data_IF_929987071556
#
_entry.id   IF_929987071556
#
_cell.length_a   1.000
_cell.length_b   1.000
_cell.length_c   1.000
_cell.angle_alpha   90.00
_cell.angle_beta   90.00
_cell.angle_gamma   90.00
#
_symmetry.space_group_name_H-M   'P 1'
#
loop_
_entity.id
_entity.type
_entity.pdbx_description
1 polymer ?
#
# COMPACT_ATOMS: atom_id res chain seq x y z
N UNK A 1 24.18 60.41 -27.96
CA UNK A 1 23.19 59.73 -28.21
C UNK A 1 23.67 58.07 -28.75
N UNK A 2 24.94 58.48 -28.55
CA UNK A 2 25.94 56.73 -29.13
C UNK A 2 25.98 55.93 -27.96
N UNK A 3 26.13 56.57 -26.68
CA UNK A 3 26.24 55.80 -25.69
C UNK A 3 25.17 55.44 -24.91
N UNK A 4 23.96 55.40 -25.18
CA UNK A 4 23.06 55.23 -24.48
C UNK A 4 22.30 53.46 -25.05
N UNK A 5 22.79 53.59 -26.14
CA UNK A 5 22.43 51.98 -27.04
C UNK A 5 23.19 51.06 -26.86
N UNK A 6 24.55 51.39 -26.19
CA UNK A 6 25.69 50.45 -26.03
C UNK A 6 24.94 49.68 -24.40
N UNK A 7 24.61 50.38 -23.64
CA UNK A 7 23.85 49.89 -22.55
C UNK A 7 22.96 49.26 -22.19
N UNK A 8 22.01 48.88 -23.25
CA UNK A 8 20.61 48.37 -23.50
C UNK A 8 21.07 47.16 -24.05
N UNK A 9 22.23 46.94 -24.87
CA UNK A 9 22.28 45.26 -25.79
C UNK A 9 23.05 44.95 -24.90
N UNK A 10 23.98 45.48 -23.60
CA UNK A 10 24.46 44.07 -22.51
C UNK A 10 23.49 43.42 -21.87
N UNK A 11 22.39 44.39 -21.65
CA UNK A 11 21.50 43.74 -20.50
C UNK A 11 20.24 42.75 -20.77
N UNK A 12 20.28 42.68 -22.47
CA UNK A 12 19.56 41.59 -23.37
C UNK A 12 20.19 40.22 -23.34
N UNK A 13 21.58 39.97 -23.44
CA UNK A 13 22.02 38.43 -23.29
C UNK A 13 22.25 37.67 -22.12
N UNK A 14 21.84 38.17 -21.01
CA UNK A 14 22.16 37.24 -19.73
C UNK A 14 20.74 36.95 -19.42
N UNK A 15 19.73 36.91 -20.10
CA UNK A 15 18.13 36.12 -20.31
C UNK A 15 18.07 34.62 -20.10
N UNK A 16 19.09 33.99 -20.79
CA UNK A 16 19.02 32.49 -21.56
C UNK A 16 19.52 31.46 -21.14
N UNK A 17 20.45 31.14 -19.31
CA UNK A 17 20.65 30.36 -18.74
C UNK A 17 19.71 29.97 -17.64
N UNK A 18 18.26 29.59 -18.18
CA UNK A 18 17.52 28.87 -17.40
C UNK A 18 18.44 27.41 -17.92
N UNK A 19 18.79 27.13 -17.35
CA UNK A 19 19.47 25.64 -16.77
C UNK A 19 18.37 24.81 -16.35
N UNK A 20 17.91 24.40 -17.36
CA UNK A 20 16.80 22.81 -17.01
C UNK A 20 17.23 22.34 -16.14
N UNK A 21 16.88 22.19 -15.13
CA UNK A 21 17.15 21.16 -14.16
C UNK A 21 16.96 20.03 -14.20
N UNK A 22 17.72 18.78 -14.50
CA UNK A 22 16.81 17.67 -14.47
C UNK A 22 15.43 17.59 -13.43
N UNK A 23 14.35 17.36 -14.23
CA UNK A 23 13.43 17.00 -13.45
C UNK A 23 13.90 15.71 -13.39
N UNK A 24 14.54 15.28 -11.87
CA UNK A 24 14.55 13.80 -11.33
C UNK A 24 12.88 13.42 -11.35
N UNK A 25 13.02 12.32 -12.80
CA UNK A 25 11.90 12.00 -12.92
C UNK A 25 11.63 11.02 -11.82
N UNK A 26 10.47 11.09 -10.82
CA UNK A 26 9.61 10.89 -9.64
C UNK A 26 9.68 9.42 -9.39
N UNK A 27 10.69 8.24 -9.23
CA UNK A 27 11.01 7.34 -9.14
C UNK A 27 10.03 6.79 -8.99
N UNK A 28 9.20 5.97 -9.54
CA UNK A 28 7.97 5.26 -9.19
C UNK A 28 8.39 4.16 -7.93
N UNK A 29 7.82 4.77 -6.89
CA UNK A 29 7.44 3.35 -5.69
C UNK A 29 6.70 2.93 -5.90
N UNK A 30 6.74 1.58 -6.14
CA UNK A 30 6.01 0.15 -6.28
C UNK A 30 6.17 -0.69 -5.13
N UNK A 31 5.25 -0.89 -4.37
CA UNK A 31 5.26 -1.03 -2.71
C UNK A 31 5.31 -2.53 -3.32
N UNK A 32 6.13 -3.67 -2.69
CA UNK A 32 6.37 -4.85 -2.96
C UNK A 32 7.24 -5.06 -1.81
N UNK A 33 6.12 -6.14 -1.31
CA UNK A 33 6.82 -6.80 0.71
C UNK A 33 7.57 -8.32 -0.29
N UNK A 34 7.75 -8.78 0.96
CA UNK A 34 8.80 -9.84 0.90
C UNK A 34 8.07 -10.66 1.69
N UNK A 35 7.73 -11.96 0.98
CA UNK A 35 6.70 -12.68 1.75
C UNK A 35 7.46 -14.42 1.19
N UNK A 36 8.04 -15.24 1.96
CA UNK A 36 7.88 -16.32 1.74
C UNK A 36 7.28 -17.59 1.37
N UNK A 37 7.18 -17.96 0.43
CA UNK A 37 6.82 -19.00 0.01
C UNK A 37 6.84 -20.73 1.11
N UNK A 38 5.89 -21.45 1.07
CA UNK A 38 6.19 -22.45 1.73
C UNK A 38 7.40 -23.51 0.90
N UNK A 39 8.31 -23.74 1.84
CA UNK A 39 9.38 -24.01 1.35
C UNK A 39 9.44 -26.28 0.73
N UNK A 40 9.90 -26.74 -0.12
CA UNK A 40 10.39 -27.89 0.41
C UNK A 40 10.67 -28.27 1.35
N UNK A 41 10.04 -29.84 2.17
CA UNK A 41 10.75 -30.62 3.43
C UNK A 41 12.29 -30.85 3.67
N UNK A 42 12.97 -30.61 2.21
CA UNK A 42 14.24 -30.13 2.54
C UNK A 42 15.23 -28.89 3.36
N UNK A 43 14.29 -28.31 3.35
CA UNK A 43 14.87 -26.80 3.27
C UNK A 43 14.67 -26.64 5.05
N UNK A 44 15.46 -26.68 5.95
CA UNK A 44 15.31 -26.79 7.06
C UNK A 44 14.43 -25.38 7.58
N UNK A 45 13.50 -25.54 8.39
CA UNK A 45 12.37 -24.61 9.30
C UNK A 45 13.55 -23.64 9.72
N UNK A 46 14.21 -23.75 10.35
CA UNK A 46 15.31 -22.80 11.40
C UNK A 46 15.96 -22.36 10.04
N UNK A 47 16.34 -22.32 9.27
CA UNK A 47 16.89 -20.96 7.61
C UNK A 47 15.89 -20.58 7.22
N UNK A 48 14.45 -20.67 7.24
CA UNK A 48 14.07 -20.00 6.54
C UNK A 48 14.47 -18.68 6.42
N UNK A 49 14.35 -17.75 8.17
CA UNK A 49 14.23 -16.67 8.53
C UNK A 49 15.69 -15.96 7.87
N UNK A 50 16.63 -16.64 7.92
CA UNK A 50 17.74 -16.40 6.71
C UNK A 50 17.49 -16.03 5.66
N UNK A 51 16.38 -17.05 4.90
CA UNK A 51 16.36 -16.85 3.19
C UNK A 51 15.49 -15.20 2.83
N UNK A 52 14.34 -15.22 4.18
CA UNK A 52 13.31 -14.04 4.19
C UNK A 52 14.34 -12.87 4.31
N UNK A 53 15.55 -12.96 5.33
CA UNK A 53 16.14 -11.56 5.93
C UNK A 53 17.31 -11.06 4.45
N UNK A 54 17.85 -12.62 3.59
CA UNK A 54 17.99 -12.33 2.63
C UNK A 54 17.46 -11.38 1.51
N UNK A 55 16.01 -12.10 1.13
CA UNK A 55 15.22 -11.40 0.32
C UNK A 55 14.54 -9.47 0.69
N UNK A 56 14.60 -9.55 2.15
CA UNK A 56 14.54 -8.24 2.51
C UNK A 56 15.62 -7.18 2.26
N UNK A 57 17.04 -7.92 2.43
CA UNK A 57 18.26 -7.01 1.85
C UNK A 57 17.91 -6.82 0.44
N UNK A 58 17.48 -7.91 -0.47
CA UNK A 58 17.19 -7.52 -1.80
C UNK A 58 16.67 -6.70 -2.03
N UNK A 59 15.14 -6.50 -1.19
CA UNK A 59 14.25 -5.32 -1.65
C UNK A 59 14.88 -4.21 -1.41
N UNK A 60 15.28 -4.10 -0.10
CA UNK A 60 15.62 -2.69 0.64
C UNK A 60 17.06 -1.91 -0.71
N UNK A 61 18.27 -2.79 -0.63
CA UNK A 61 18.94 -2.49 -1.30
C UNK A 61 18.40 -1.95 -2.70
N UNK A 62 17.58 -2.68 -3.32
CA UNK A 62 17.10 -1.96 -4.68
C UNK A 62 16.02 -1.13 -4.39
N UNK A 63 15.76 -0.16 -3.45
CA UNK A 63 14.59 0.68 -3.63
C UNK A 63 13.87 0.15 -3.03
N UNK A 64 13.35 -1.11 -2.60
CA UNK A 64 11.74 -1.38 -2.27
C UNK A 64 11.53 -1.43 -1.18
N UNK A 65 10.31 -0.91 -0.40
CA UNK A 65 9.88 -1.03 0.60
C UNK A 65 9.31 -2.48 0.77
N UNK A 66 10.63 -2.96 1.95
CA UNK A 66 10.21 -4.28 2.03
C UNK A 66 9.23 -4.54 3.39
N UNK A 67 8.69 -3.92 4.00
CA UNK A 67 8.00 -4.04 5.47
C UNK A 67 6.56 -3.23 5.27
N UNK A 68 6.07 -3.98 3.79
CA UNK A 68 4.88 -3.63 3.95
C UNK A 68 3.98 -4.54 3.90
N UNK A 69 3.05 -5.19 4.92
CA UNK A 69 2.65 -6.32 5.35
C UNK A 69 1.66 -6.80 4.55
N UNK A 70 1.82 -6.05 3.40
CA UNK A 70 0.28 -6.20 2.44
C UNK A 70 0.33 -5.70 1.05
N UNK A 71 1.19 -5.91 0.31
CA UNK A 71 1.54 -5.46 -0.80
C UNK A 71 1.16 -6.71 -1.54
N UNK A 72 0.24 -5.79 -2.41
CA UNK A 72 -0.50 -6.64 -3.95
C UNK A 72 0.83 -7.30 -4.44
N UNK A 73 1.68 -6.75 -4.83
CA UNK A 73 3.20 -7.84 -5.22
C UNK A 73 4.09 -7.91 -4.19
N UNK A 74 4.91 -9.12 -4.37
CA UNK A 74 5.45 -9.53 -3.27
C UNK A 74 6.88 -10.03 -4.59
N UNK A 75 8.02 -9.95 -3.90
CA UNK A 75 9.34 -10.88 -3.54
C UNK A 75 9.15 -12.07 -3.12
N UNK A 76 9.71 -12.85 -3.30
CA UNK A 76 9.61 -14.61 -2.84
C UNK A 76 10.56 -15.04 -3.59
N UNK A 77 10.87 -16.34 -2.80
CA UNK A 77 11.58 -17.26 -3.62
C UNK A 77 11.60 -18.39 -2.85
N UNK A 78 11.91 -19.28 -3.86
CA UNK A 78 11.53 -21.25 -4.00
C UNK A 78 13.04 -21.45 -4.01
N UNK A 79 13.31 -22.42 -2.77
CA UNK A 79 14.90 -23.04 -2.86
C UNK A 79 14.79 -24.56 -3.06
N UNK A 80 15.41 -25.19 -3.76
CA UNK A 80 15.42 -26.52 -4.03
C UNK A 80 16.65 -26.92 -3.84
N UNK A 81 16.65 -28.47 -3.30
CA UNK A 81 18.68 -29.16 -3.16
C UNK A 81 18.72 -29.33 -4.34
N UNK A 82 20.05 -29.06 -5.22
CA UNK A 82 20.37 -29.83 -6.27
C UNK A 82 21.34 -30.89 -5.97
N UNK A 83 22.45 -30.61 -4.78
CA UNK A 83 23.64 -31.52 -4.14
C UNK A 83 23.61 -31.49 -3.16
N UNK A 84 24.18 -32.63 -2.27
CA UNK A 84 24.80 -32.38 -0.71
C UNK A 84 25.47 -33.38 -0.78
N UNK A 85 26.57 -33.04 -0.31
CA UNK A 85 27.76 -34.41 -0.05
C UNK A 85 28.67 -33.59 1.66
N UNK A 86 28.57 -35.02 2.08
CA UNK A 86 29.50 -34.59 3.38
C UNK A 86 31.09 -34.70 3.18
N UNK A 87 31.79 -33.71 3.69
CA UNK A 87 33.14 -33.42 3.59
C UNK A 87 33.62 -34.10 5.00
N UNK A 88 34.52 -35.29 4.80
CA UNK A 88 35.23 -35.66 6.36
C UNK A 88 36.25 -34.93 6.60
N UNK A 89 36.46 -34.37 7.66
CA UNK A 89 37.09 -33.87 8.55
C UNK A 89 36.97 -33.57 9.91
N UNK A 90 38.10 -32.98 10.97
CA UNK A 90 37.49 -32.36 12.19
C UNK A 90 37.47 -30.98 12.20
N UNK A 91 36.46 -30.14 12.07
CA UNK A 91 35.27 -31.02 12.42
C UNK A 91 34.63 -31.16 10.98
N UNK A 92 33.79 -32.92 10.60
CA UNK A 92 32.90 -32.80 9.00
C UNK A 92 31.97 -31.39 9.01
N UNK A 93 31.77 -31.35 7.70
CA UNK A 93 31.41 -30.27 7.44
C UNK A 93 30.12 -30.85 6.15
N UNK A 94 28.93 -30.33 6.05
CA UNK A 94 28.03 -30.50 4.95
C UNK A 94 28.85 -29.05 4.05
N UNK A 95 28.15 -29.90 2.94
CA UNK A 95 28.44 -29.07 1.15
C UNK A 95 27.04 -29.51 0.96
N UNK A 96 26.33 -28.33 0.80
CA UNK A 96 24.56 -28.08 -0.02
C UNK A 96 25.40 -27.09 -1.44
N UNK A 97 24.67 -27.64 -2.25
CA UNK A 97 24.48 -26.60 -3.35
C UNK A 97 22.75 -26.30 -3.58
N UNK A 98 22.18 -25.13 -3.87
CA UNK A 98 21.05 -25.17 -3.97
C UNK A 98 20.90 -24.16 -4.90
N UNK A 99 19.44 -24.43 -5.41
CA UNK A 99 19.17 -23.88 -6.85
C UNK A 99 18.11 -22.78 -6.19
N UNK A 100 18.35 -21.46 -6.61
CA UNK A 100 16.97 -20.51 -5.46
C UNK A 100 16.34 -19.85 -6.63
N UNK A 101 14.95 -19.45 -7.26
CA UNK A 101 13.90 -18.92 -8.07
C UNK A 101 13.75 -18.08 -6.86
N UNK A 102 13.58 -16.76 -7.69
CA UNK A 102 13.49 -15.25 -6.88
C UNK A 102 12.19 -15.42 -8.29
N UNK A 103 10.90 -14.83 -7.43
CA UNK A 103 9.92 -13.82 -8.19
C UNK A 103 9.29 -12.89 -7.69
N UNK A 104 9.10 -12.20 -8.47
CA UNK A 104 8.20 -11.13 -8.54
C UNK A 104 6.48 -11.07 -9.25
N UNK A 105 5.70 -11.04 -8.10
CA UNK A 105 4.60 -11.78 -8.48
C UNK A 105 3.55 -11.17 -7.65
N UNK A 106 2.03 -10.55 -8.35
CA UNK A 106 0.86 -10.47 -7.84
C UNK A 106 0.18 -11.71 -6.95
N UNK A 107 -0.10 -11.43 -5.67
CA UNK A 107 -0.66 -12.63 -5.26
C UNK A 107 -2.04 -12.64 -5.22
N UNK A 108 -2.93 -11.54 -5.41
CA UNK A 108 -4.03 -11.56 -5.44
C UNK A 108 -4.27 -11.90 -7.15
N UNK A 109 -3.85 -11.56 -8.13
CA UNK A 109 -4.28 -11.79 -9.28
C UNK A 109 -3.37 -13.33 -9.85
N UNK A 110 -2.86 -13.76 -8.63
CA UNK A 110 -2.19 -15.12 -9.55
C UNK A 110 -1.19 -15.13 -10.84
N UNK A 111 -0.36 -13.77 -10.60
CA UNK A 111 0.14 -13.49 -11.89
C UNK A 111 1.56 -13.55 -11.59
N UNK A 112 2.66 -14.20 -12.35
CA UNK A 112 4.21 -13.86 -12.30
C UNK A 112 4.55 -12.36 -13.06
N UNK A 113 5.44 -11.71 -12.47
CA UNK A 113 5.65 -10.68 -13.68
C UNK A 113 7.07 -10.89 -14.20
N UNK A 114 8.16 -11.22 -13.22
CA UNK A 114 9.32 -11.83 -13.15
C UNK A 114 9.77 -13.06 -12.76
N UNK A 115 10.80 -13.59 -13.00
CA UNK A 115 11.47 -14.79 -12.37
C UNK A 115 13.26 -14.72 -12.59
N UNK A 116 14.12 -14.70 -11.37
CA UNK A 116 15.76 -15.26 -11.92
C UNK A 116 15.51 -16.93 -11.38
N UNK A 117 16.81 -17.47 -11.59
CA UNK A 117 17.09 -18.83 -11.10
C UNK A 117 19.00 -17.89 -10.37
N UNK A 118 19.35 -18.85 -9.24
CA UNK A 118 20.56 -18.32 -8.79
C UNK A 118 20.96 -19.74 -8.22
N UNK A 119 22.16 -19.89 -8.32
CA UNK A 119 22.50 -21.23 -7.74
C UNK A 119 23.79 -20.55 -6.54
N UNK A 120 23.67 -21.35 -5.67
CA UNK A 120 24.58 -20.78 -4.35
C UNK A 120 25.29 -21.86 -3.69
N UNK A 121 26.01 -22.01 -2.85
CA UNK A 121 26.86 -23.07 -2.44
C UNK A 121 26.66 -22.72 -0.79
N UNK A 122 26.29 -23.40 0.07
CA UNK A 122 26.61 -23.30 1.42
C UNK A 122 27.10 -24.49 1.92
N UNK A 123 28.13 -24.06 3.10
CA UNK A 123 28.82 -24.99 4.05
C UNK A 123 29.01 -24.58 5.64
N UNK A 124 28.94 -25.97 6.06
CA UNK A 124 28.38 -25.57 7.52
C UNK A 124 29.11 -27.20 8.16
N UNK A 125 28.95 -27.34 9.63
CA UNK A 125 29.30 -28.04 10.56
C UNK A 125 27.17 -28.95 10.84
N UNK A 126 26.79 -28.16 10.33
CA UNK A 126 25.49 -29.26 10.39
C UNK A 126 24.89 -28.62 9.12
N UNK A 127 23.29 -29.03 8.64
CA UNK A 127 22.65 -28.37 7.13
C UNK A 127 22.12 -27.06 7.55
N UNK A 128 21.77 -26.71 8.85
CA UNK A 128 20.87 -25.27 8.82
C UNK A 128 22.01 -24.37 8.92
N UNK A 129 23.25 -24.61 9.52
CA UNK A 129 24.50 -23.35 8.88
C UNK A 129 25.28 -23.93 7.31
N UNK A 130 24.92 -24.85 7.14
CA UNK A 130 25.29 -25.32 5.06
C UNK A 130 24.43 -23.96 4.45
N UNK A 131 23.03 -24.37 4.98
CA UNK A 131 21.89 -23.28 4.11
C UNK A 131 21.92 -21.78 4.60
N UNK A 132 22.15 -21.27 5.92
CA UNK A 132 22.43 -20.44 6.28
C UNK A 132 23.60 -19.87 5.18
N UNK A 133 24.46 -20.24 5.51
CA UNK A 133 25.64 -19.89 4.40
C UNK A 133 25.28 -20.18 3.07
N UNK A 134 24.76 -20.65 2.47
CA UNK A 134 24.11 -20.64 1.09
C UNK A 134 23.01 -19.32 1.31
N UNK A 135 22.54 -18.93 1.96
CA UNK A 135 21.40 -17.78 1.85
C UNK A 135 21.77 -16.51 1.96
N UNK A 136 23.03 -16.39 2.83
CA UNK A 136 24.19 -15.05 2.86
C UNK A 136 25.22 -15.04 1.73
N UNK A 137 25.13 -15.73 0.67
CA UNK A 137 25.74 -15.33 -0.02
C UNK A 137 25.01 -14.91 -2.20
N UNK A 138 23.57 -14.98 -1.55
CA UNK A 138 22.52 -13.97 -2.25
C UNK A 138 22.86 -12.86 -2.49
N UNK A 139 23.98 -12.26 -3.43
CA UNK A 139 24.20 -10.92 -3.84
C UNK A 139 23.08 -10.05 -4.34
N UNK A 140 22.62 -8.68 -2.71
CA UNK A 140 21.57 -8.05 -3.74
C UNK A 140 21.75 -6.79 -4.66
N UNK A 141 22.80 -6.93 -4.98
CA UNK A 141 22.95 -6.09 -6.24
C UNK A 141 23.55 -6.71 -7.31
N UNK A 142 23.82 -7.87 -7.36
CA UNK A 142 24.13 -8.70 -8.72
C UNK A 142 23.57 -8.40 -9.84
N UNK A 143 23.89 -8.19 -10.90
CA UNK A 143 23.24 -7.92 -12.55
C UNK A 143 21.97 -8.72 -12.26
N UNK A 144 22.05 -10.14 -12.24
CA UNK A 144 20.70 -10.97 -12.40
C UNK A 144 19.54 -10.55 -11.52
N UNK A 145 19.58 -9.83 -10.41
CA UNK A 145 18.86 -9.54 -9.36
C UNK A 145 18.70 -8.50 -9.70
N UNK A 146 19.52 -6.70 -10.08
CA UNK A 146 19.14 -5.91 -10.40
C UNK A 146 17.67 -6.16 -11.56
N UNK A 147 18.60 -6.63 -12.93
CA UNK A 147 17.27 -7.13 -13.83
C UNK A 147 16.24 -7.66 -13.54
N UNK A 148 16.07 -8.51 -12.45
CA UNK A 148 14.77 -9.47 -11.94
C UNK A 148 13.93 -7.97 -11.42
N UNK A 149 14.24 -7.10 -10.88
CA UNK A 149 13.51 -6.41 -10.41
C UNK A 149 13.40 -5.10 -10.68
N UNK A 150 13.98 -5.07 -11.73
CA UNK A 150 13.73 -3.79 -12.87
C UNK A 150 12.60 -4.28 -13.74
N UNK A 151 12.76 -5.51 -14.39
CA UNK A 151 11.62 -6.10 -15.29
C UNK A 151 10.73 -6.76 -14.72
N UNK A 152 10.59 -6.65 -13.59
CA UNK A 152 9.53 -6.71 -12.35
C UNK A 152 8.50 -5.69 -12.29
N UNK A 153 9.25 -4.66 -11.85
CA UNK A 153 8.73 -3.33 -11.69
C UNK A 153 7.82 -2.82 -13.26
N UNK A 154 8.94 -2.69 -14.35
CA UNK A 154 8.68 -2.25 -15.65
C UNK A 154 7.02 -3.22 -15.78
N UNK A 155 6.99 -4.91 -15.96
CA UNK A 155 5.87 -5.37 -16.18
C UNK A 155 4.62 -5.04 -15.42
N UNK A 156 4.70 -4.67 -13.70
CA UNK A 156 3.84 -4.02 -13.23
C UNK A 156 2.88 -2.32 -13.86
N UNK A 157 4.52 -1.92 -14.19
CA UNK A 157 3.62 -0.62 -14.58
C UNK A 157 3.04 -0.34 -15.84
N UNK A 158 3.00 -1.55 -16.59
CA UNK A 158 3.10 -1.63 -18.38
C UNK A 158 1.47 -2.44 -17.88
N UNK A 159 1.24 -2.89 -16.65
CA UNK A 159 0.23 -4.22 -16.40
C UNK A 159 -1.20 -3.22 -15.71
N UNK A 160 -0.70 -1.96 -15.06
CA UNK A 160 -1.53 -1.01 -14.37
C UNK A 160 -1.85 0.35 -15.95
N UNK A 161 -0.94 0.53 -16.69
CA UNK A 161 -1.12 1.24 -17.97
C UNK A 161 -2.19 0.95 -19.08
N UNK A 162 -2.36 -0.71 -19.06
CA UNK A 162 -2.68 -1.29 -19.83
C UNK A 162 -4.10 -1.68 -19.14
N UNK A 163 -4.26 -1.77 -17.90
CA UNK A 163 -6.02 -1.95 -17.07
C UNK A 163 -6.41 -1.16 -16.00
N UNK A 164 -5.98 -0.18 -15.81
CA UNK A 164 -6.44 0.97 -15.11
C UNK A 164 -8.00 1.42 -15.32
N UNK A 165 -8.44 0.80 -16.66
CA UNK A 165 -9.60 1.58 -17.06
C UNK A 165 -10.99 0.42 -16.51
N UNK A 166 -10.03 -0.95 -16.45
CA UNK A 166 -10.96 -1.96 -16.25
C UNK A 166 -11.04 -2.49 -14.46
N UNK A 167 -9.91 -1.86 -13.65
CA UNK A 167 -9.81 -1.94 -12.67
C UNK A 167 -11.18 -0.56 -12.04
N UNK A 168 -10.89 0.57 -12.72
CA UNK A 168 -12.08 1.25 -11.91
C UNK A 168 -13.40 1.28 -12.16
N UNK A 169 -13.74 0.42 -13.74
CA UNK A 169 -14.90 0.02 -14.00
C UNK A 169 -15.40 -0.82 -12.31
N UNK A 170 -14.58 -1.46 -12.09
CA UNK A 170 -14.92 -2.62 -11.18
C UNK A 170 -14.96 -2.15 -9.63
N UNK A 171 -14.24 -1.16 -9.89
CA UNK A 171 -14.52 -0.55 -8.38
C UNK A 171 -15.47 0.32 -8.41
N UNK A 172 -15.72 1.39 -9.49
CA UNK A 172 -17.01 1.60 -9.15
C UNK A 172 -18.31 1.00 -9.18
N UNK A 173 -18.38 -0.64 -9.67
CA UNK A 173 -19.46 -1.46 -9.59
C UNK A 173 -19.54 -2.21 -8.35
N UNK A 174 -18.70 -2.13 -7.50
CA UNK A 174 -18.15 -2.23 -6.26
C UNK A 174 -18.49 -1.64 -5.01
N UNK A 175 -18.61 0.02 -5.49
CA UNK A 175 -18.96 1.17 -4.98
C UNK A 175 -20.42 1.29 -4.95
N UNK A 176 -21.03 0.81 -6.06
CA UNK A 176 -22.23 1.07 -6.67
C UNK A 176 -23.25 -0.56 -5.63
N UNK A 177 -22.64 -1.68 -5.46
CA UNK A 177 -23.01 -2.38 -4.74
C UNK A 177 -22.93 -2.17 -2.75
N UNK A 178 -22.16 -1.07 -2.41
CA UNK A 178 -22.13 -0.81 -1.29
C UNK A 178 -20.93 -1.28 -0.57
N UNK A 179 -20.04 -2.38 -1.28
CA UNK A 179 -19.06 -2.95 -1.24
C UNK A 179 -17.53 -1.91 -1.10
N UNK A 180 -17.09 -0.62 -0.56
CA UNK A 180 -16.90 0.26 -0.50
C UNK A 180 -14.98 -0.01 0.01
N UNK A 181 -15.16 -1.25 0.70
CA UNK A 181 -13.84 -1.47 1.23
C UNK A 181 -12.65 -2.15 -0.23
N UNK A 182 -13.75 -3.05 -0.53
CA UNK A 182 -13.18 -3.61 -1.94
C UNK A 182 -12.92 -2.54 -3.37
N UNK A 183 -13.95 -1.70 -3.20
CA UNK A 183 -13.65 -0.82 -4.00
C UNK A 183 -12.56 0.38 -4.10
N UNK A 184 -11.94 0.68 -2.82
CA UNK A 184 -11.09 1.67 -2.55
C UNK A 184 -9.61 0.72 -2.24
N UNK A 185 -9.80 -0.96 -2.00
CA UNK A 185 -8.45 -1.67 -2.03
C UNK A 185 -8.14 -1.60 -3.58
N UNK A 186 -8.65 -1.89 -4.56
CA UNK A 186 -8.82 -1.60 -5.98
C UNK A 186 -8.31 -0.04 -6.48
N UNK A 187 -8.86 0.93 -6.49
CA UNK A 187 -8.63 1.55 -6.60
C UNK A 187 -7.02 1.92 -6.35
N UNK A 188 -6.68 1.80 -5.00
CA UNK A 188 -5.73 2.28 -4.15
C UNK A 188 -3.89 1.50 -4.55
N UNK A 189 -4.28 -0.02 -5.28
CA UNK A 189 -3.29 -0.79 -5.34
C UNK A 189 -3.33 0.00 -7.03
N UNK A 190 -3.61 0.94 -7.67
CA UNK A 190 -3.11 1.34 -8.96
C UNK A 190 -2.15 2.28 -8.45
N UNK A 191 -0.63 1.82 -8.92
CA UNK A 191 0.38 3.35 -8.81
C UNK A 191 0.36 4.78 -8.96
N UNK A 192 0.25 5.68 -8.35
CA UNK A 192 0.35 6.99 -8.33
C UNK A 192 1.03 7.54 -9.65
N UNK A 193 2.40 7.16 -9.71
CA UNK A 193 2.76 7.36 -11.20
C UNK A 193 2.65 6.90 -12.49
N UNK A 194 1.78 5.58 -12.62
CA UNK A 194 0.92 4.80 -13.57
C UNK A 194 -0.17 6.05 -14.23
N UNK A 195 -0.25 5.93 -16.00
CA UNK A 195 -0.99 6.56 -16.60
C UNK A 195 -2.65 6.54 -16.15
N UNK A 196 -3.16 5.87 -14.54
CA UNK A 196 -4.23 5.76 -14.52
C UNK A 196 -3.92 6.31 -13.14
N UNK A 197 -3.11 6.99 -12.67
CA UNK A 197 -2.59 7.54 -11.22
C UNK A 197 -3.18 8.20 -10.91
N UNK A 198 -3.46 9.46 -11.52
CA UNK A 198 -4.28 10.68 -11.38
C UNK A 198 -6.17 10.45 -11.53
N UNK A 199 -6.33 9.61 -12.14
CA UNK A 199 -8.12 9.02 -12.08
C UNK A 199 -7.96 8.15 -11.28
N UNK A 200 -7.73 7.64 -10.75
CA UNK A 200 -7.56 6.34 -9.84
C UNK A 200 -7.40 7.32 -8.19
N UNK A 201 -6.77 8.18 -8.25
CA UNK A 201 -7.30 9.53 -7.12
C UNK A 201 -8.33 9.94 -7.02
N UNK A 202 -8.90 10.59 -8.09
CA UNK A 202 -10.28 11.24 -8.11
C UNK A 202 -11.44 10.47 -8.12
N UNK A 203 -11.24 9.01 -8.62
CA UNK A 203 -12.24 8.17 -8.59
C UNK A 203 -12.35 7.65 -7.28
N UNK A 204 -10.99 7.18 -6.39
CA UNK A 204 -11.07 6.61 -4.79
C UNK A 204 -11.41 7.98 -4.15
N UNK A 205 -11.34 9.39 -4.25
CA UNK A 205 -12.05 10.07 -3.31
C UNK A 205 -13.61 10.27 -3.45
N UNK A 206 -14.09 10.01 -4.89
CA UNK A 206 -15.58 10.21 -5.05
C UNK A 206 -15.77 8.69 -4.40
N UNK A 207 -15.10 7.85 -4.44
CA UNK A 207 -15.81 6.14 -3.47
C UNK A 207 -16.17 6.69 -2.16
N UNK A 208 -14.78 7.01 -1.46
CA UNK A 208 -14.79 7.51 -0.17
C UNK A 208 -15.85 8.59 0.29
N UNK A 209 -15.92 9.59 -0.50
CA UNK A 209 -17.30 10.54 -0.15
C UNK A 209 -18.73 9.67 -0.27
N UNK A 210 -18.68 8.96 -0.68
CA UNK A 210 -19.74 7.96 -0.76
C UNK A 210 -20.18 6.98 0.33
N UNK A 211 -18.83 6.37 0.89
CA UNK A 211 -18.48 5.68 1.65
C UNK A 211 -18.89 6.62 3.35
N UNK A 212 -18.35 7.92 3.05
CA UNK A 212 -18.29 8.68 4.33
C UNK A 212 -20.10 8.96 4.80
N UNK A 213 -20.27 9.53 3.68
CA UNK A 213 -21.39 9.56 3.89
C UNK A 213 -22.71 8.75 3.85
N UNK A 214 -22.16 7.39 3.71
CA UNK A 214 -23.49 6.44 4.32
C UNK A 214 -23.06 5.93 5.74
N UNK A 215 -21.70 6.20 5.95
CA UNK A 215 -21.47 5.82 7.38
C UNK A 215 -22.09 7.04 8.57
N UNK A 216 -22.28 8.41 7.83
CA UNK A 216 -22.40 9.32 8.34
C UNK A 216 -24.37 9.19 8.94
N UNK A 217 -24.27 8.68 7.61
CA UNK A 217 -26.16 8.42 7.15
C UNK A 217 -26.65 7.07 8.21
N UNK A 218 -26.18 6.42 9.11
CA UNK A 218 -26.09 5.08 9.51
C UNK A 218 -26.11 5.92 10.70
N UNK A 219 -24.96 6.72 11.17
CA UNK A 219 -24.75 7.36 12.61
C UNK A 219 -26.22 8.41 13.01
N UNK A 220 -26.78 9.23 11.83
CA UNK A 220 -28.05 9.76 12.15
C UNK A 220 -28.91 8.96 12.16
N UNK A 221 -29.02 7.95 11.31
CA UNK A 221 -30.50 6.90 11.95
C UNK A 221 -30.26 6.24 13.34
N UNK A 222 -28.93 5.50 13.46
CA UNK A 222 -29.19 5.45 15.33
C UNK A 222 -29.29 6.43 15.78
N UNK A 223 -28.74 7.44 15.70
CA UNK A 223 -28.85 8.79 16.59
C UNK A 223 -30.64 8.92 16.39
N UNK A 224 -31.44 9.14 15.71
CA UNK A 224 -32.84 9.24 15.26
C UNK A 224 -33.57 8.35 15.98
N UNK A 225 -33.15 6.72 15.76
CA UNK A 225 -33.83 5.80 16.38
C UNK A 225 -33.75 5.89 17.89
N UNK A 226 -32.52 6.09 18.49
CA UNK A 226 -32.25 6.40 20.26
C UNK A 226 -33.68 7.14 20.43
N UNK A 227 -33.46 8.61 19.58
CA UNK A 227 -34.41 9.63 20.39
C UNK A 227 -35.37 9.46 20.19
N UNK A 228 -36.00 8.98 19.53
CA UNK A 228 -37.63 8.32 19.04
C UNK A 228 -38.09 7.40 19.78
N UNK A 229 -37.36 6.22 20.54
CA UNK A 229 -37.70 5.33 21.80
C UNK A 229 -37.46 6.31 23.11
N UNK A 230 -36.59 7.29 23.98
CA UNK A 230 -36.91 7.89 24.49
C UNK A 230 -37.37 9.16 24.79
N UNK A 231 -36.77 10.65 24.48
CA UNK A 231 -37.34 12.11 24.52
C UNK A 231 -36.93 12.19 25.77
N UNK A 232 -36.02 11.41 26.53
CA UNK A 232 -35.79 11.98 28.07
C UNK A 232 -33.93 12.56 27.81
N UNK A 233 -33.58 13.12 29.21
CA UNK A 233 -31.81 13.50 28.83
C UNK A 233 -31.29 13.00 28.90
N UNK A 234 -31.65 11.30 29.27
CA UNK A 234 -30.12 10.03 29.15
C UNK A 234 -30.47 9.57 27.78
N UNK A 235 -30.97 9.56 27.19
CA UNK A 235 -31.33 9.40 25.69
C UNK A 235 -30.89 10.82 24.06
N UNK A 236 -31.20 11.78 24.72
CA UNK A 236 -29.94 12.84 24.98
C UNK A 236 -28.36 13.12 24.88
N UNK A 237 -28.22 12.34 26.10
CA UNK A 237 -26.94 12.40 25.93
C UNK A 237 -26.30 11.59 25.30
N UNK A 238 -27.11 10.29 25.16
CA UNK A 238 -26.51 9.14 24.03
C UNK A 238 -26.54 9.33 22.36
N UNK A 239 -27.42 10.19 22.05
CA UNK A 239 -27.47 11.16 21.03
C UNK A 239 -26.84 11.45 20.30
N UNK A 240 -26.39 13.04 21.56
CA UNK A 240 -25.39 13.69 21.75
C UNK A 240 -24.31 13.24 21.37
N UNK A 241 -23.70 11.96 21.88
CA UNK A 241 -22.38 11.07 21.86
C UNK A 241 -22.65 10.78 20.22
N UNK A 242 -23.63 10.33 19.54
CA UNK A 242 -23.63 9.72 18.19
C UNK A 242 -23.31 11.31 17.46
N UNK A 243 -24.00 12.24 17.20
CA UNK A 243 -24.19 13.87 16.32
C UNK A 243 -22.84 14.41 16.73
N UNK A 244 -21.79 14.23 17.52
CA UNK A 244 -20.88 14.68 17.57
C UNK A 244 -19.45 13.85 16.84
N UNK A 245 -19.91 12.51 16.57
CA UNK A 245 -18.98 11.50 15.47
C UNK A 245 -19.01 12.03 13.56
N UNK A 246 -20.59 13.00 13.48
CA UNK A 246 -20.76 13.03 12.13
C UNK A 246 -19.89 14.47 11.84
N UNK A 247 -19.10 13.74 10.24
CA UNK A 247 -18.42 14.76 9.57
C UNK A 247 -19.29 15.52 9.66
N UNK A 248 -18.96 16.83 9.89
CA UNK A 248 -19.59 18.31 9.42
C UNK A 248 -20.06 18.55 7.55
N UNK A 249 -19.11 17.72 7.09
CA UNK A 249 -18.89 17.95 5.52
C UNK A 249 -19.89 16.61 5.06
N UNK A 250 -20.54 15.76 5.96
CA UNK A 250 -21.31 14.68 5.63
C UNK A 250 -22.98 15.38 4.93
N UNK A 251 -23.36 14.58 3.99
CA UNK A 251 -24.64 15.26 3.01
C UNK A 251 -25.65 15.35 4.24
N UNK A 252 -25.25 14.31 5.32
CA UNK A 252 -26.67 14.48 6.21
C UNK A 252 -26.31 15.22 7.65
N UNK A 253 -24.97 16.05 7.53
CA UNK A 253 -24.90 17.39 8.53
C UNK A 253 -25.71 18.03 8.84
N UNK A 254 -26.30 18.69 7.75
CA UNK A 254 -27.44 19.10 8.35
C UNK A 254 -29.10 18.70 9.12
N UNK A 255 -29.53 17.60 8.57
CA UNK A 255 -30.11 16.94 9.52
C UNK A 255 -29.69 16.54 11.13
N UNK A 256 -28.64 16.38 10.54
CA UNK A 256 -27.86 16.17 12.21
C UNK A 256 -28.02 17.36 13.43
N UNK A 257 -28.14 18.72 12.65
CA UNK A 257 -28.14 19.83 13.56
C UNK A 257 -29.39 19.94 13.68
N UNK A 258 -30.63 19.88 13.03
CA UNK A 258 -31.63 19.75 12.93
C UNK A 258 -32.49 18.88 13.69
N UNK A 259 -32.05 17.53 14.17
CA UNK A 259 -32.47 16.68 15.30
C UNK A 259 -31.81 17.23 16.42
N UNK A 260 -30.50 17.98 16.58
CA UNK A 260 -29.77 18.38 17.84
C UNK A 260 -30.74 19.63 18.12
N UNK A 261 -31.14 20.21 17.44
CA UNK A 261 -32.11 21.63 17.53
C UNK A 261 -33.36 21.24 18.20
N UNK A 262 -34.00 20.25 17.87
CA UNK A 262 -35.45 19.35 17.64
C UNK A 262 -34.89 18.87 19.75
N UNK A 263 -33.75 18.36 20.00
CA UNK A 263 -33.64 17.62 21.18
C UNK A 263 -33.34 19.03 22.47
N UNK A 264 -33.00 19.85 22.11
CA UNK A 264 -32.68 21.25 22.82
C UNK A 264 -33.81 21.87 23.36
N UNK A 265 -34.69 21.91 22.21
CA UNK A 265 -36.27 22.61 22.67
C UNK A 265 -37.17 21.47 23.53
N UNK A 266 -36.79 20.05 23.59
CA UNK A 266 -38.00 19.27 24.72
C UNK A 266 -36.99 19.32 26.12
N UNK A 267 -35.32 18.87 25.67
CA UNK A 267 -34.79 18.92 27.32
C UNK A 267 -33.94 20.08 27.62
N UNK A 268 -34.42 20.65 28.68
CA UNK A 268 -34.04 21.92 29.16
C UNK A 268 -32.77 21.60 29.80
N UNK A 269 -31.70 21.24 28.73
CA UNK A 269 -30.27 20.73 29.79
C UNK A 269 -29.29 21.77 28.94
N UNK A 270 -28.18 22.46 29.60
CA UNK A 270 -27.04 22.88 29.28
C UNK A 270 -26.12 22.16 28.63
N UNK A 271 -26.69 21.19 27.58
CA UNK A 271 -25.99 20.80 26.54
C UNK A 271 -25.49 21.92 25.45
N UNK A 272 -24.20 22.25 25.75
CA UNK A 272 -23.69 22.97 24.78
C UNK A 272 -23.04 22.15 23.96
N UNK A 273 -23.79 21.82 22.80
CA UNK A 273 -22.76 20.99 22.14
C UNK A 273 -22.22 21.89 20.93
N UNK A 274 -20.94 21.72 21.49
CA UNK A 274 -19.94 22.85 20.67
C UNK A 274 -19.65 21.87 19.56
N UNK A 275 -20.26 21.96 18.20
CA UNK A 275 -20.40 21.28 17.21
C UNK A 275 -19.16 21.93 16.37
N UNK A 276 -18.75 23.35 16.48
CA UNK A 276 -18.49 23.96 15.73
C UNK A 276 -17.14 24.43 15.58
N UNK A 277 -16.10 23.77 16.42
CA UNK A 277 -14.48 24.23 16.32
C UNK A 277 -13.87 23.07 15.94
N UNK A 278 -14.32 22.00 15.31
CA UNK A 278 -13.30 21.01 14.80
C UNK A 278 -12.75 21.00 13.64
N UNK A 279 -13.38 21.86 12.87
CA UNK A 279 -12.92 21.64 11.33
C UNK A 279 -12.18 22.81 10.70
N UNK A 280 -11.57 24.08 11.09
CA UNK A 280 -10.81 25.29 10.58
C UNK A 280 -9.73 25.06 9.49
N UNK A 281 -9.52 23.66 9.19
CA UNK A 281 -8.23 23.76 8.25
C UNK A 281 -8.08 22.88 7.05
N UNK A 282 -9.20 23.70 5.73
CA UNK A 282 -9.51 23.39 4.30
C UNK A 282 -8.69 22.48 3.71
N UNK A 283 -7.17 23.05 3.82
CA UNK A 283 -5.60 22.70 3.05
C UNK A 283 -5.81 21.05 3.62
N UNK A 284 -5.62 20.88 5.06
CA UNK A 284 -5.39 19.34 5.55
C UNK A 284 -6.37 18.42 5.20
N UNK A 285 -7.46 18.93 4.91
CA UNK A 285 -8.42 17.95 4.52
C UNK A 285 -8.59 17.32 3.70
N UNK A 286 -7.78 17.67 2.18
CA UNK A 286 -7.82 17.07 1.28
C UNK A 286 -6.72 15.28 0.93
N UNK A 287 -5.27 15.75 1.83
CA UNK A 287 -4.54 14.73 2.60
C UNK A 287 -4.70 13.83 2.90
N UNK A 288 -5.53 14.45 4.32
CA UNK A 288 -6.34 13.87 5.09
C UNK A 288 -7.85 12.93 4.49
N UNK A 289 -8.23 12.95 3.59
CA UNK A 289 -9.04 12.24 3.21
C UNK A 289 -8.16 10.78 2.06
N UNK A 290 -7.72 11.51 1.46
CA UNK A 290 -6.30 10.74 0.60
C UNK A 290 -5.75 9.39 1.03
N UNK A 291 -5.11 10.00 2.52
CA UNK A 291 -4.54 9.60 3.28
C UNK A 291 -5.89 8.06 3.98
N UNK A 292 -7.31 8.78 4.08
CA UNK A 292 -7.92 7.93 4.77
C UNK A 292 -8.61 6.89 3.94
N UNK A 293 -9.14 7.30 2.79
CA UNK A 293 -9.12 6.44 1.52
C UNK A 293 -7.92 4.93 1.30
N UNK A 294 -6.84 5.38 1.56
CA UNK A 294 -5.42 5.07 1.57
C UNK A 294 -5.36 3.63 2.35
N UNK A 295 -6.00 3.85 4.12
CA UNK A 295 -5.83 3.10 4.94
C UNK A 295 -7.43 2.35 4.85
N UNK A 296 -8.35 3.05 4.40
CA UNK A 296 -9.62 2.06 4.20
C UNK A 296 -8.90 0.82 3.31
N UNK A 297 -8.40 1.00 1.95
CA UNK A 297 -7.86 0.25 0.89
C UNK A 297 -7.08 -0.73 1.90
N UNK A 298 -5.79 -0.08 1.72
CA UNK A 298 -5.07 -1.08 2.69
C UNK A 298 -5.49 -1.63 3.92
N UNK A 299 -6.46 -1.20 5.05
CA UNK A 299 -6.91 -2.42 6.01
C UNK A 299 -7.67 -3.33 5.08
N UNK A 300 -8.43 -3.38 4.35
CA UNK A 300 -9.18 -3.91 3.68
C UNK A 300 -8.29 -5.29 3.19
N UNK A 301 -7.19 -5.25 1.89
CA UNK A 301 -6.13 -5.61 1.89
C UNK A 301 -5.19 -6.65 2.97
N UNK A 302 -5.21 -6.48 3.89
CA UNK A 302 -4.69 -6.25 5.24
C UNK A 302 -5.42 -7.70 5.73
N UNK A 303 -7.07 -7.34 5.57
CA UNK A 303 -7.86 -8.64 5.93
C UNK A 303 -7.42 -9.66 4.82
N UNK A 304 -7.48 -9.64 3.88
CA UNK A 304 -6.75 -10.57 2.46
C UNK A 304 -5.78 -11.09 2.98
N UNK A 305 -4.57 -11.07 4.32
CA UNK A 305 -3.75 -11.74 4.20
C UNK A 305 -3.23 -12.70 3.12
N UNK A 306 -2.09 -12.42 2.14
CA UNK A 306 -1.21 -12.88 1.78
C UNK A 306 -0.99 -14.80 2.67
N UNK A 307 -1.19 -15.14 3.00
CA UNK A 307 -0.95 -16.43 3.76
C UNK A 307 -0.28 -17.17 2.95
N UNK A 308 0.98 -18.01 3.34
CA UNK A 308 1.90 -18.66 2.30
C UNK A 308 1.52 -19.32 1.62
N UNK A 309 0.09 -19.79 2.08
CA UNK A 309 -0.80 -20.86 0.63
C UNK A 309 -1.43 -20.01 0.11
N UNK A 310 -1.79 -18.59 -0.52
CA UNK A 310 -1.93 -18.03 -1.55
C UNK A 310 -0.90 -17.82 -2.46
N UNK A 311 0.49 -18.17 -2.20
CA UNK A 311 1.83 -18.16 -3.13
C UNK A 311 2.26 -19.42 -3.79
N UNK A 312 1.13 -20.37 -3.30
CA UNK A 312 1.79 -21.69 -3.67
C UNK A 312 1.26 -22.19 -5.61
N UNK A 313 0.83 -21.34 -5.77
CA UNK A 313 0.61 -21.59 -7.39
C UNK A 313 1.77 -21.15 -8.22
N UNK A 314 2.60 -20.15 -7.40
CA UNK A 314 3.89 -20.50 -8.35
C UNK A 314 5.04 -21.55 -8.54
N UNK A 315 4.82 -22.46 -8.48
CA UNK A 315 5.05 -23.80 -7.92
C UNK A 315 5.31 -24.19 -9.31
#
# INVERSE_FOLDING_TARGET
MKSLLNKIAILLCSCSLFAALPTTAQECDIPVAVVLMQQSDEVPEASEQMLTNALTRIAVNNGMNAELPYAQFVLTARCDMLDKSIVAGPPTQIVCNLGITLYVADVYNKKKFASAYVEVNGVGTNEVKAYNNAFAQLKPKSAQIAQLLSTGKAKIMNYYDTQYNNILKEANRLADMQRFDEALALVTAIPACSKGGDVAIRQGLSIYMRYRDRYNLQLLNQARGIWAAGQDQASARKVADILLQIDPEAACYKSALELCAEMKGQVRSDLDLEMREKYRNEVKLEEQRIAAMRAIGVAYGNGQKAKTTNIAWLR
#
